data_IF_182817121702
#
_entry.id   IF_182817121702
#
_cell.length_a   1.000
_cell.length_b   1.000
_cell.length_c   1.000
_cell.angle_alpha   90.00
_cell.angle_beta   90.00
_cell.angle_gamma   90.00
#
_symmetry.space_group_name_H-M   'P 1'
#
loop_
_entity.id
_entity.type
_entity.pdbx_description
1 polymer ?
#
# COMPACT_ATOMS: atom_id res chain seq x y z
N UNK A 1 21.97 13.00 6.33
CA UNK A 1 21.45 14.19 4.96
C UNK A 1 21.30 15.19 6.05
N UNK A 2 22.20 16.32 5.97
CA UNK A 2 21.89 17.62 7.06
C UNK A 2 20.70 18.33 6.23
N UNK A 3 20.22 18.95 7.21
CA UNK A 3 19.19 20.02 7.15
C UNK A 3 19.47 21.09 5.95
N UNK A 4 19.44 21.14 4.71
CA UNK A 4 19.52 22.00 4.07
C UNK A 4 18.79 23.29 4.19
N UNK A 5 19.54 24.43 4.41
CA UNK A 5 18.62 25.94 4.71
C UNK A 5 17.43 25.69 3.49
N UNK A 6 16.09 25.41 4.26
CA UNK A 6 14.89 25.22 3.40
C UNK A 6 14.65 26.73 3.56
N UNK A 7 15.11 27.48 2.22
CA UNK A 7 14.69 29.00 2.19
C UNK A 7 13.58 29.71 2.42
N UNK A 8 13.39 30.72 3.46
CA UNK A 8 11.93 31.31 3.88
C UNK A 8 10.72 31.23 2.47
N UNK A 9 11.19 31.66 0.97
CA UNK A 9 9.85 31.27 0.33
C UNK A 9 9.88 29.77 0.26
N UNK A 10 10.24 28.83 0.59
CA UNK A 10 9.77 27.20 0.72
C UNK A 10 8.91 27.13 1.47
N UNK A 11 9.10 27.71 3.33
CA UNK A 11 8.30 27.98 4.28
C UNK A 11 6.75 28.23 3.82
N UNK A 12 6.83 29.31 3.09
CA UNK A 12 5.36 30.13 2.92
C UNK A 12 5.05 29.39 1.78
N UNK A 13 5.58 28.44 0.75
CA UNK A 13 4.75 27.71 -0.30
C UNK A 13 4.06 26.36 0.53
N UNK A 14 5.10 25.86 1.42
CA UNK A 14 4.36 24.78 2.64
C UNK A 14 3.24 25.36 3.38
N UNK A 15 3.32 26.43 3.61
CA UNK A 15 1.88 26.94 4.46
C UNK A 15 0.72 26.79 3.48
N UNK A 16 0.63 27.85 2.73
CA UNK A 16 -0.09 27.83 1.06
C UNK A 16 -0.08 26.83 0.92
N UNK A 17 0.56 25.46 0.95
CA UNK A 17 0.03 24.33 0.10
C UNK A 17 -0.48 23.58 1.17
N UNK A 18 -0.21 23.46 2.89
CA UNK A 18 -1.26 22.74 3.88
C UNK A 18 -2.36 23.79 3.67
N UNK A 19 -2.64 24.72 3.48
CA UNK A 19 -3.88 25.49 3.93
C UNK A 19 -4.96 25.25 2.33
N UNK A 20 -4.60 25.19 1.53
CA UNK A 20 -5.21 24.39 0.24
C UNK A 20 -5.46 23.18 0.43
N UNK A 21 -4.28 21.92 0.74
CA UNK A 21 -4.98 20.40 1.16
C UNK A 21 -5.98 20.43 2.61
N UNK A 22 -6.14 21.64 3.23
CA UNK A 22 -7.24 21.31 4.68
C UNK A 22 -7.98 21.87 3.77
N UNK A 23 -7.99 22.85 3.67
CA UNK A 23 -9.65 23.61 2.53
C UNK A 23 -10.03 22.61 1.29
N UNK A 24 -9.44 21.25 0.94
CA UNK A 24 -9.89 20.91 -0.20
C UNK A 24 -10.66 19.66 0.94
N UNK A 25 -10.04 19.41 2.06
CA UNK A 25 -10.60 18.37 2.81
C UNK A 25 -11.91 18.44 3.66
N UNK A 26 -11.78 19.60 3.96
CA UNK A 26 -12.88 20.19 4.79
C UNK A 26 -13.70 20.80 3.81
N UNK A 27 -14.07 20.90 2.60
CA UNK A 27 -15.05 21.25 1.56
C UNK A 27 -15.71 19.36 1.19
N UNK A 28 -14.45 18.30 0.85
CA UNK A 28 -15.64 17.23 0.71
C UNK A 28 -15.89 16.65 1.84
N UNK A 29 -15.41 17.02 3.23
CA UNK A 29 -16.13 16.56 4.18
C UNK A 29 -17.72 17.33 4.74
N UNK A 30 -17.88 18.51 3.80
CA UNK A 30 -19.22 18.93 3.95
C UNK A 30 -19.88 19.05 3.02
N UNK A 31 -19.52 17.88 1.91
CA UNK A 31 -20.20 18.16 0.70
C UNK A 31 -20.19 16.31 0.37
N UNK A 32 -20.82 15.63 1.49
CA UNK A 32 -20.71 14.21 1.66
C UNK A 32 -21.80 13.87 0.21
N UNK A 33 -22.58 14.14 -0.38
CA UNK A 33 -23.40 13.97 -1.49
C UNK A 33 -22.53 14.27 -3.00
N UNK A 34 -21.42 15.18 -2.91
CA UNK A 34 -20.36 14.70 -4.08
C UNK A 34 -19.16 12.94 -4.15
N UNK A 35 -19.12 12.71 -2.58
CA UNK A 35 -18.89 11.70 -2.84
C UNK A 35 -19.35 10.02 -3.31
N UNK A 36 -18.91 9.92 -3.94
CA UNK A 36 -19.44 8.40 -4.63
C UNK A 36 -19.39 7.28 -3.77
N UNK A 37 -20.14 6.33 -3.82
CA UNK A 37 -20.46 5.25 -2.97
C UNK A 37 -20.59 3.56 -3.77
N UNK A 38 -19.65 2.94 -3.15
CA UNK A 38 -19.79 1.48 -4.08
C UNK A 38 -20.92 0.96 -3.00
N UNK A 39 -21.24 -0.51 -3.97
CA UNK A 39 -22.61 -1.08 -2.75
C UNK A 39 -21.93 -1.94 -1.72
N UNK A 40 -20.52 -1.91 -1.63
CA UNK A 40 -19.95 -3.14 -0.59
C UNK A 40 -18.71 -1.82 0.38
N UNK A 41 -19.02 -2.36 1.58
CA UNK A 41 -17.51 -1.56 2.37
C UNK A 41 -15.94 -1.53 1.85
N UNK A 42 -15.64 -0.13 2.18
CA UNK A 42 -14.48 0.04 1.45
C UNK A 42 -13.75 0.70 2.74
N UNK A 43 -12.66 -0.06 3.07
CA UNK A 43 -11.68 0.53 4.06
C UNK A 43 -10.65 0.67 3.27
N UNK A 44 -10.24 2.00 3.55
CA UNK A 44 -8.86 3.04 3.41
C UNK A 44 -7.71 2.27 4.08
N UNK A 45 -6.28 2.13 3.39
CA UNK A 45 -5.60 2.32 4.01
C UNK A 45 -4.46 3.69 3.53
N UNK A 46 -4.28 4.39 4.11
CA UNK A 46 -3.21 5.45 3.25
C UNK A 46 -2.09 6.26 4.75
N UNK A 47 -1.53 7.46 4.41
CA UNK A 47 -0.53 7.88 4.97
C UNK A 47 -0.52 9.39 4.65
N UNK A 48 0.01 10.16 5.53
CA UNK A 48 0.56 11.72 5.28
C UNK A 48 1.68 12.00 4.20
N UNK A 49 2.38 10.91 4.52
CA UNK A 49 3.18 11.28 3.76
C UNK A 49 3.55 10.65 2.31
N UNK A 50 4.48 11.44 1.46
CA UNK A 50 4.66 11.31 0.11
C UNK A 50 6.04 10.25 0.11
N UNK A 51 5.94 9.23 -0.65
CA UNK A 51 6.74 8.09 -0.72
C UNK A 51 6.11 6.95 0.59
N UNK A 52 7.54 6.01 0.29
CA UNK A 52 7.45 4.64 1.12
C UNK A 52 7.20 4.77 2.70
N UNK A 53 6.07 4.36 3.21
CA UNK A 53 5.82 4.61 4.44
C UNK A 53 5.18 3.07 4.75
N UNK A 54 5.33 2.22 4.28
CA UNK A 54 5.09 0.34 4.19
C UNK A 54 3.08 0.57 3.98
N UNK A 55 2.57 1.35 3.23
CA UNK A 55 1.39 1.19 2.66
C UNK A 55 1.13 -0.62 2.25
N UNK A 56 1.24 -0.31 1.45
CA UNK A 56 1.96 -1.91 0.31
C UNK A 56 1.49 -3.14 1.25
N UNK A 57 2.37 -3.20 2.89
CA UNK A 57 2.63 -4.31 3.19
C UNK A 57 1.48 -4.31 4.30
N UNK A 58 1.12 -3.46 4.48
CA UNK A 58 -0.45 -2.63 5.22
C UNK A 58 -1.76 -3.21 5.02
N UNK A 59 -2.00 -3.15 3.64
CA UNK A 59 -2.90 -3.50 2.21
C UNK A 59 -2.87 -4.92 2.69
N UNK A 60 -1.90 -5.10 1.96
CA UNK A 60 -1.76 -6.72 2.19
C UNK A 60 -2.15 -7.89 3.24
N UNK A 61 -1.89 -7.51 4.65
CA UNK A 61 -1.98 -7.64 5.44
C UNK A 61 -3.65 -7.13 5.70
N UNK A 62 -3.96 -6.27 5.91
CA UNK A 62 -5.64 -5.91 5.96
C UNK A 62 -6.45 -6.80 4.73
N UNK A 63 -5.73 -6.86 3.42
CA UNK A 63 -6.71 -7.76 2.66
C UNK A 63 -6.56 -9.32 2.76
N UNK A 64 -5.63 -10.06 3.35
CA UNK A 64 -5.32 -11.04 4.08
C UNK A 64 -6.25 -11.47 5.14
N UNK A 65 -6.03 -10.40 6.06
CA UNK A 65 -7.30 -11.00 7.35
C UNK A 65 -8.47 -11.35 6.57
N UNK A 66 -9.13 -10.18 5.92
CA UNK A 66 -10.45 -9.87 5.10
C UNK A 66 -10.87 -11.57 4.43
N UNK A 67 -9.71 -11.91 3.80
CA UNK A 67 -10.08 -13.10 2.85
C UNK A 67 -10.44 -14.27 3.97
N UNK A 68 -9.37 -14.36 4.56
CA UNK A 68 -9.29 -15.17 5.88
C UNK A 68 -10.37 -15.27 6.81
N UNK A 69 -11.22 -14.78 6.90
CA UNK A 69 -12.59 -13.89 7.45
C UNK A 69 -14.13 -14.72 6.46
N UNK A 70 -13.56 -15.03 5.21
CA UNK A 70 -14.40 -15.78 4.20
C UNK A 70 -14.98 -14.81 3.33
N UNK A 71 -14.28 -13.40 3.23
CA UNK A 71 -14.87 -12.12 2.45
C UNK A 71 -13.95 -12.86 1.26
N UNK A 72 -14.84 -11.97 -0.11
CA UNK A 72 -14.17 -11.84 -1.01
C UNK A 72 -13.30 -10.41 -1.61
N UNK A 73 -12.42 -10.45 -0.70
CA UNK A 73 -11.79 -8.83 -1.18
C UNK A 73 -11.26 -8.09 -2.15
N UNK A 74 -11.65 -6.79 -2.67
CA UNK A 74 -10.64 -6.37 -3.84
C UNK A 74 -9.52 -5.52 -3.77
N UNK A 75 -8.61 -5.42 -3.41
CA UNK A 75 -7.53 -4.17 -3.44
C UNK A 75 -7.70 -3.52 -4.76
N UNK A 76 -7.84 -1.94 -4.48
CA UNK A 76 -8.37 -0.93 -5.60
C UNK A 76 -7.02 0.38 -5.17
N UNK A 77 -5.96 0.20 -6.41
CA UNK A 77 -5.22 0.61 -6.33
C UNK A 77 -5.05 1.73 -7.37
N UNK A 78 -4.00 2.79 -7.87
CA UNK A 78 -4.00 3.91 -8.74
C UNK A 78 -3.25 3.17 -9.65
N UNK A 79 -2.63 2.23 -9.56
CA UNK A 79 -1.77 1.84 -10.91
C UNK A 79 -0.31 2.75 -11.00
N UNK A 80 0.19 3.58 -9.92
CA UNK A 80 1.49 4.78 -10.07
C UNK A 80 2.96 3.61 -10.77
N UNK A 81 3.34 4.21 -11.84
CA UNK A 81 4.21 3.89 -12.61
C UNK A 81 3.84 3.10 -13.65
N UNK A 82 2.41 3.20 -14.19
CA UNK A 82 2.33 2.23 -15.32
C UNK A 82 3.06 2.86 -16.75
N UNK A 83 3.61 2.41 -17.23
CA UNK A 83 4.01 2.84 -18.68
C UNK A 83 2.76 2.93 -19.80
N UNK A 84 1.88 2.07 -19.84
CA UNK A 84 1.01 1.69 -20.55
C UNK A 84 -0.44 2.00 -20.65
N UNK A 85 -0.67 3.21 -19.55
CA UNK A 85 -1.93 3.37 -19.10
C UNK A 85 -3.40 3.00 -20.04
N UNK A 86 -4.13 2.36 -19.32
CA UNK A 86 -5.43 2.49 -19.96
C UNK A 86 -7.12 3.30 -19.53
N UNK A 87 -7.15 3.46 -20.28
CA UNK A 87 -8.23 4.24 -20.13
C UNK A 87 -9.33 3.59 -19.14
N UNK A 88 -9.88 3.78 -18.15
CA UNK A 88 -11.02 3.16 -16.93
C UNK A 88 -10.64 2.36 -16.35
N UNK A 89 -10.66 1.15 -16.00
CA UNK A 89 -10.07 0.14 -14.97
C UNK A 89 -9.63 -1.01 -15.64
N UNK A 90 -8.57 -1.65 -15.28
CA UNK A 90 -7.49 -2.53 -15.69
C UNK A 90 -7.44 -3.81 -14.41
N UNK A 91 -8.30 -5.08 -14.60
CA UNK A 91 -8.02 -5.95 -13.72
C UNK A 91 -6.72 -6.46 -13.51
N UNK A 92 -5.71 -6.49 -12.89
CA UNK A 92 -4.34 -7.34 -12.72
C UNK A 92 -4.59 -8.97 -11.87
N UNK A 93 -5.65 -9.07 -11.44
CA UNK A 93 -5.91 -10.38 -10.91
C UNK A 93 -6.87 -10.27 -10.48
N UNK A 94 -7.98 -11.46 -10.85
CA UNK A 94 -9.34 -11.89 -10.11
C UNK A 94 -9.36 -12.39 -8.62
N UNK A 95 -8.02 -12.87 -8.56
CA UNK A 95 -7.71 -13.22 -6.94
C UNK A 95 -7.17 -15.14 -7.37
N UNK A 96 -6.90 -15.37 -8.58
CA UNK A 96 -6.80 -16.58 -9.20
C UNK A 96 -5.94 -16.36 -10.07
N UNK A 97 -5.95 -15.64 -10.79
CA UNK A 97 -4.91 -15.61 -12.46
C UNK A 97 -4.57 -14.13 -12.55
N UNK A 98 -3.05 -14.06 -12.48
CA UNK A 98 -2.78 -12.52 -13.52
C UNK A 98 -3.31 -12.21 -14.23
N UNK A 99 -3.59 -11.22 -14.61
CA UNK A 99 -4.60 -10.99 -16.23
C UNK A 99 -3.87 -9.92 -16.91
N UNK A 100 -2.44 -9.07 -15.99
CA UNK A 100 -2.10 -7.55 -16.77
C UNK A 100 -0.51 -8.01 -16.45
N UNK A 101 -0.39 -7.30 -16.78
CA UNK A 101 1.65 -7.23 -17.13
C UNK A 101 2.09 -5.72 -16.34
N UNK A 102 3.40 -6.30 -16.19
CA UNK A 102 3.52 -4.52 -15.20
C UNK A 102 3.87 -3.18 -15.61
N UNK A 103 3.81 -2.92 -17.11
CA UNK A 103 2.89 -2.16 -18.00
C UNK A 103 1.86 -1.50 -18.01
N UNK A 104 0.69 -2.18 -17.85
CA UNK A 104 -0.57 -2.18 -17.51
C UNK A 104 -0.74 -1.71 -16.21
N UNK A 105 -0.52 -2.28 -15.02
CA UNK A 105 -0.40 -2.46 -13.81
C UNK A 105 0.13 -1.45 -12.96
N UNK A 106 1.29 -1.09 -13.44
CA UNK A 106 2.32 -0.94 -12.30
C UNK A 106 2.76 -2.04 -11.30
N UNK A 107 4.13 -1.96 -10.36
CA UNK A 107 4.94 -3.03 -9.74
C UNK A 107 4.16 -3.16 -8.18
N UNK A 108 3.71 -2.16 -7.88
CA UNK A 108 3.07 -2.06 -6.77
C UNK A 108 1.81 -3.27 -6.49
N UNK A 109 1.26 -2.93 -7.51
CA UNK A 109 -0.31 -3.57 -7.79
C UNK A 109 -0.05 -5.27 -8.18
N UNK A 110 1.08 -5.56 -9.25
CA UNK A 110 1.07 -6.54 -9.72
C UNK A 110 1.99 -7.59 -8.64
N UNK A 111 3.11 -6.53 -7.76
CA UNK A 111 3.45 -7.33 -6.48
C UNK A 111 2.62 -7.48 -5.70
N UNK A 112 1.60 -7.39 -5.30
CA UNK A 112 0.17 -6.99 -4.28
C UNK A 112 -1.02 -8.77 -5.01
N UNK A 113 -0.83 -8.57 -6.27
CA UNK A 113 -1.45 -9.81 -7.15
C UNK A 113 -0.80 -10.94 -6.87
N UNK A 114 0.44 -10.73 -7.24
CA UNK A 114 1.25 -12.54 -6.98
C UNK A 114 1.12 -12.60 -5.34
N UNK A 115 1.01 -11.77 -4.17
CA UNK A 115 1.09 -12.24 -2.97
C UNK A 115 0.01 -12.51 -2.30
N UNK A 116 -0.74 -11.80 -2.78
CA UNK A 116 -2.43 -12.64 -2.05
C UNK A 116 -3.15 -13.51 -3.06
N UNK A 117 -3.16 -14.24 -2.96
CA UNK A 117 -3.76 -15.37 -3.43
C UNK A 117 -5.78 -15.16 -2.61
N UNK A 118 -6.37 -15.28 -3.73
CA UNK A 118 -7.79 -14.84 -3.28
C UNK A 118 -8.23 -13.75 -3.12
N UNK A 119 -7.29 -12.91 -3.34
CA UNK A 119 -7.93 -11.38 -3.63
C UNK A 119 -8.24 -10.58 -5.51
N UNK A 120 -9.11 -10.25 -5.32
CA UNK A 120 -8.70 -9.32 -6.57
C UNK A 120 -7.85 -8.36 -6.54
N UNK A 121 -7.44 -7.50 -7.39
CA UNK A 121 -6.47 -6.59 -7.82
C UNK A 121 -6.33 -5.68 -8.55
N UNK A 122 -7.35 -4.33 -8.45
CA UNK A 122 -7.81 -3.43 -9.87
C UNK A 122 -7.63 -2.72 -9.81
N UNK A 123 -7.07 -1.67 -10.69
CA UNK A 123 -6.22 -0.19 -10.84
C UNK A 123 -6.83 0.18 -11.88
N UNK A 124 -7.23 1.63 -11.34
CA UNK A 124 -7.70 2.94 -11.73
C UNK A 124 -7.81 3.79 -11.20
N UNK A 125 -7.38 5.26 -12.25
CA UNK A 125 -7.34 6.87 -11.37
C UNK A 125 -8.53 6.85 -10.89
N UNK A 126 -9.94 6.27 -11.55
CA UNK A 126 -11.22 6.52 -11.01
C UNK A 126 -11.45 4.90 -9.80
N UNK A 127 -11.16 4.99 -8.13
CA UNK A 127 -11.45 4.23 -7.45
C UNK A 127 -12.91 3.61 -7.27
N UNK A 128 -13.47 4.17 -7.70
CA UNK A 128 -15.12 3.94 -7.66
C UNK A 128 -15.57 3.39 -8.92
N UNK A 129 -14.60 3.43 -10.36
CA UNK A 129 -15.04 2.86 -11.43
C UNK A 129 -14.43 0.93 -11.09
N UNK A 130 -13.41 1.51 -10.56
CA UNK A 130 -12.40 -0.05 -10.00
C UNK A 130 -13.11 -0.53 -9.09
N UNK A 131 -13.81 -0.18 -8.63
CA UNK A 131 -14.87 -0.97 -6.99
C UNK A 131 -15.97 -1.28 -8.07
N UNK A 132 -16.44 -0.82 -8.71
CA UNK A 132 -17.88 -1.23 -9.27
C UNK A 132 -17.72 -2.22 -10.25
N UNK A 133 -16.33 -2.54 -10.74
CA UNK A 133 -15.91 -3.55 -11.75
C UNK A 133 -15.96 -4.55 -10.57
N UNK A 134 -14.94 -4.74 -9.48
CA UNK A 134 -14.74 -5.76 -8.62
C UNK A 134 -16.22 -6.22 -7.95
N UNK A 135 -17.09 -5.32 -7.55
CA UNK A 135 -18.51 -5.79 -7.33
C UNK A 135 -19.09 -6.61 -8.64
N UNK A 136 -19.21 -5.90 -9.52
CA UNK A 136 -20.28 -6.65 -10.47
C UNK A 136 -19.56 -7.48 -11.50
N UNK A 137 -18.55 -7.64 -11.54
CA UNK A 137 -17.71 -8.39 -12.58
C UNK A 137 -16.69 -9.72 -11.22
N UNK A 138 -16.63 -8.98 -10.83
CA UNK A 138 -15.32 -10.61 -9.84
C UNK A 138 -16.22 -10.96 -8.60
N UNK A 139 -17.21 -10.17 -8.10
CA UNK A 139 -18.16 -10.33 -7.45
C UNK A 139 -17.65 -10.32 -6.04
N UNK A 140 -16.68 -9.42 -5.76
CA UNK A 140 -16.19 -8.79 -4.58
C UNK A 140 -16.90 -8.11 -3.33
N UNK A 141 -16.98 -8.43 -2.14
CA UNK A 141 -18.00 -8.35 -0.76
C UNK A 141 -17.49 -7.28 -0.21
N UNK A 142 -16.06 -6.75 -0.29
CA UNK A 142 -15.43 -6.13 0.55
C UNK A 142 -14.03 -5.25 -0.13
N UNK A 143 -13.82 -3.97 -0.19
CA UNK A 143 -12.97 -3.48 -1.21
C UNK A 143 -11.51 -2.70 0.06
N UNK A 144 -10.57 -2.91 -0.05
CA UNK A 144 -9.06 -2.07 0.29
C UNK A 144 -8.49 -1.33 -0.29
N UNK A 145 -8.70 -0.01 -0.22
CA UNK A 145 -7.83 1.19 -1.08
C UNK A 145 -6.66 1.46 -0.63
N UNK A 146 -5.94 1.11 -1.59
CA UNK A 146 -4.68 1.60 -1.71
C UNK A 146 -4.20 3.00 -1.76
N UNK A 147 -3.95 3.53 -0.57
CA UNK A 147 -2.79 4.89 -0.52
C UNK A 147 -4.21 5.49 -0.86
N UNK A 148 -5.49 5.57 -0.13
CA UNK A 148 -6.96 5.82 -0.86
C UNK A 148 -7.19 7.43 0.65
N UNK A 149 -6.26 7.77 1.78
CA UNK A 149 -6.78 8.69 2.67
C UNK A 149 -7.00 10.20 2.09
N UNK A 150 -6.05 10.56 0.93
CA UNK A 150 -6.38 11.35 -0.12
C UNK A 150 -7.42 11.22 -1.29
N UNK A 151 -7.84 10.26 -1.68
CA UNK A 151 -9.00 9.55 -2.48
C UNK A 151 -10.26 10.50 -1.80
N UNK A 152 -10.55 11.41 -1.79
CA UNK A 152 -11.66 12.19 -1.13
C UNK A 152 -13.23 11.97 -1.77
N UNK A 153 -13.03 11.74 -3.33
CA UNK A 153 -14.11 11.62 -4.12
C UNK A 153 -14.87 10.47 -3.87
N UNK A 154 -14.36 9.16 -3.57
CA UNK A 154 -14.84 7.68 -3.47
C UNK A 154 -15.51 8.15 -1.55
N UNK A 155 -16.31 7.71 -1.48
CA UNK A 155 -16.68 7.43 0.73
C UNK A 155 -15.78 6.32 0.76
N UNK A 156 -15.80 6.41 2.18
CA UNK A 156 -15.06 5.22 2.86
C UNK A 156 -15.30 4.76 4.04
N UNK A 157 -16.08 4.17 4.26
CA UNK A 157 -16.40 3.18 5.59
C UNK A 157 -15.74 3.42 7.01
N UNK A 158 -13.91 3.31 6.28
CA UNK A 158 -13.07 3.08 7.34
C UNK A 158 -11.73 3.81 6.81
N UNK A 159 -10.85 4.11 7.77
CA UNK A 159 -9.99 5.47 7.22
C UNK A 159 -9.21 4.79 8.24
N UNK A 160 -7.74 3.70 7.64
CA UNK A 160 -6.73 3.46 8.79
C UNK A 160 -5.69 4.25 8.36
N UNK A 161 -4.93 4.60 9.25
CA UNK A 161 -3.90 5.96 8.79
C UNK A 161 -2.37 5.60 9.33
N UNK A 162 -2.02 5.62 8.56
CA UNK A 162 -0.16 5.09 9.09
C UNK A 162 0.60 6.14 9.55
N UNK A 163 0.74 6.29 10.29
CA UNK A 163 2.11 7.20 10.98
C UNK A 163 3.24 7.08 11.56
N UNK A 164 5.02 7.21 11.43
CA UNK A 164 5.73 6.73 11.48
C UNK A 164 6.12 8.09 12.29
N UNK A 165 7.24 7.60 13.20
CA UNK A 165 7.89 8.51 14.37
C UNK A 165 8.96 9.72 13.73
N UNK A 166 8.89 9.42 12.45
CA UNK A 166 9.61 10.21 11.24
C UNK A 166 8.78 11.54 10.92
N UNK A 167 7.48 11.40 10.51
CA UNK A 167 6.88 11.83 10.73
C UNK A 167 5.91 12.96 11.77
N UNK A 168 6.48 12.67 12.72
CA UNK A 168 6.44 13.77 14.05
C UNK A 168 7.56 14.63 14.04
N UNK A 169 9.14 13.85 13.44
CA UNK A 169 9.80 14.28 13.74
C UNK A 169 10.26 15.30 12.45
N UNK A 170 9.81 14.93 11.19
CA UNK A 170 9.76 16.34 9.86
C UNK A 170 8.29 16.22 10.03
N UNK A 171 7.39 17.46 10.36
CA UNK A 171 5.70 17.16 10.27
C UNK A 171 5.80 18.44 9.11
N UNK A 172 6.70 19.08 8.69
CA UNK A 172 6.49 19.71 7.45
C UNK A 172 5.83 19.11 6.07
N UNK A 173 5.05 19.92 5.60
CA UNK A 173 4.38 19.56 4.18
C UNK A 173 5.43 19.65 2.90
N UNK A 174 4.60 19.39 1.50
CA UNK A 174 5.74 19.82 0.86
C UNK A 174 5.37 21.18 0.14
N UNK A 175 6.03 21.90 -0.01
CA UNK A 175 7.46 21.29 -0.66
C UNK A 175 8.97 21.48 0.28
N UNK A 176 8.38 21.96 1.72
CA UNK A 176 9.30 22.28 2.90
C UNK A 176 9.79 21.02 3.29
N UNK A 177 8.82 19.82 3.39
CA UNK A 177 9.04 18.42 4.14
C UNK A 177 8.19 17.82 3.77
N UNK A 178 8.02 16.40 3.68
CA UNK A 178 7.54 15.08 3.22
C UNK A 178 6.78 14.98 3.00
N UNK A 179 5.14 15.61 3.93
CA UNK A 179 4.13 15.23 3.84
C UNK A 179 2.92 15.87 3.11
N UNK A 180 1.83 15.29 2.64
CA UNK A 180 1.36 15.43 1.83
C UNK A 180 0.24 16.56 2.55
N UNK A 181 -0.19 16.18 3.52
CA UNK A 181 -1.71 17.06 4.56
C UNK A 181 -0.55 17.49 5.36
N UNK A 182 -0.76 18.16 6.62
CA UNK A 182 -0.57 18.47 7.69
C UNK A 182 -0.88 17.43 8.76
N UNK A 183 0.32 16.94 10.04
CA UNK A 183 -0.59 16.24 10.86
C UNK A 183 -2.19 16.51 11.40
N UNK A 184 -2.98 17.28 11.17
CA UNK A 184 -3.82 17.95 12.12
C UNK A 184 -5.04 17.63 10.74
N UNK A 185 -4.78 16.73 9.67
CA UNK A 185 -5.50 15.78 8.85
C UNK A 185 -5.78 14.24 9.68
N UNK A 186 -4.87 14.15 10.43
CA UNK A 186 -4.52 12.44 11.01
C UNK A 186 -6.00 12.08 11.74
N UNK A 187 -6.31 13.43 12.65
CA UNK A 187 -7.80 13.48 13.26
C UNK A 187 -8.99 13.00 12.20
N UNK A 188 -9.12 13.21 11.21
CA UNK A 188 -10.01 12.56 9.92
C UNK A 188 -9.82 10.99 10.12
N UNK A 189 -9.41 10.31 10.37
CA UNK A 189 -8.94 8.86 10.44
C UNK A 189 -9.45 8.00 11.54
N UNK A 190 -10.42 7.19 11.24
CA UNK A 190 -11.15 5.86 12.77
C UNK A 190 -9.83 5.32 12.94
N UNK A 191 -8.78 5.25 12.65
CA UNK A 191 -7.85 4.21 13.78
C UNK A 191 -6.36 4.52 13.23
N UNK A 192 -5.34 4.55 14.05
CA UNK A 192 -4.06 4.54 13.60
C UNK A 192 -3.44 3.55 13.61
N UNK A 193 -2.60 3.34 12.37
CA UNK A 193 -1.50 2.04 12.61
C UNK A 193 -0.22 2.49 12.86
N UNK A 194 0.56 2.70 14.29
CA UNK A 194 1.59 3.51 14.49
C UNK A 194 2.43 2.33 14.03
N UNK A 195 3.01 2.96 13.08
CA UNK A 195 4.83 2.32 12.17
C UNK A 195 5.85 1.64 12.78
N UNK A 196 5.81 0.85 13.88
CA UNK A 196 6.63 1.20 15.08
C UNK A 196 6.76 0.17 15.79
N UNK A 197 7.93 -0.66 16.11
CA UNK A 197 8.12 -2.22 16.67
C UNK A 197 7.75 -1.82 18.36
N UNK A 198 7.86 -0.40 19.08
CA UNK A 198 7.69 0.21 20.37
C UNK A 198 6.57 0.01 20.85
N UNK A 199 5.60 -0.45 21.54
CA UNK A 199 4.88 -0.28 21.81
C UNK A 199 4.74 1.41 22.58
N UNK A 200 5.67 1.68 23.28
CA UNK A 200 5.63 3.05 24.02
C UNK A 200 5.79 4.27 22.94
N UNK A 201 6.26 3.84 21.96
CA UNK A 201 6.11 4.84 20.57
C UNK A 201 5.38 5.00 20.13
N UNK A 202 4.24 3.68 20.16
CA UNK A 202 2.97 3.80 19.62
C UNK A 202 2.14 4.76 20.37
N UNK A 203 1.84 4.63 22.07
CA UNK A 203 0.96 5.00 22.63
C UNK A 203 1.72 6.57 22.40
N UNK A 204 3.57 7.04 21.96
CA UNK A 204 3.13 8.53 22.09
C UNK A 204 3.14 9.39 20.90
N UNK A 205 3.12 7.79 19.58
CA UNK A 205 2.16 8.59 18.66
C UNK A 205 0.64 9.07 18.44
N UNK A 206 0.02 7.61 19.55
CA UNK A 206 -1.49 8.28 19.77
C UNK A 206 -1.75 9.03 20.36
N UNK A 207 -1.29 9.11 21.52
CA UNK A 207 -1.15 10.68 22.48
C UNK A 207 -1.23 12.00 21.84
N UNK A 208 -0.18 12.33 21.16
CA UNK A 208 -0.01 13.14 20.33
C UNK A 208 -0.85 13.55 19.25
N UNK A 209 -1.37 12.80 18.00
CA UNK A 209 -2.54 13.02 17.14
C UNK A 209 -3.90 13.13 17.93
N UNK A 210 -3.97 12.33 19.21
CA UNK A 210 -5.21 12.35 19.59
C UNK A 210 -6.19 11.20 19.56
N UNK A 211 -5.31 9.74 19.07
CA UNK A 211 -6.29 8.59 18.62
C UNK A 211 -6.58 8.26 19.63
N UNK A 212 -8.21 7.76 19.89
CA UNK A 212 -8.37 6.56 20.68
C UNK A 212 -8.26 5.10 20.41
N UNK A 213 -8.34 5.05 18.87
CA UNK A 213 -8.00 3.34 18.39
C UNK A 213 -6.47 3.27 17.69
N UNK A 214 -5.45 2.79 18.25
CA UNK A 214 -4.50 2.85 18.27
C UNK A 214 -4.21 0.87 17.18
N UNK A 215 -3.33 1.18 16.94
CA UNK A 215 -2.60 -0.63 15.96
C UNK A 215 -1.24 -0.52 15.84
N UNK A 216 -0.53 -1.52 16.66
CA UNK A 216 0.86 -1.33 15.88
C UNK A 216 1.07 -2.26 14.58
N UNK A 217 1.83 -1.01 13.46
CA UNK A 217 2.33 -1.71 12.41
C UNK A 217 3.71 -2.51 12.08
N UNK A 218 4.15 -3.51 12.80
CA UNK A 218 5.52 -3.78 12.72
C UNK A 218 5.61 -4.75 11.21
N UNK A 219 6.90 -4.45 11.12
CA UNK A 219 7.23 -4.49 9.29
C UNK A 219 8.12 -4.75 10.06
N UNK A 220 8.81 -6.17 9.14
CA UNK A 220 9.93 -7.11 9.09
C UNK A 220 9.52 -7.95 7.41
N UNK A 221 11.08 -7.95 7.32
CA UNK A 221 11.17 -9.06 5.94
C UNK A 221 10.92 -10.20 6.14
N UNK A 222 9.89 -10.93 5.03
CA UNK A 222 9.76 -12.09 5.26
C UNK A 222 10.07 -12.75 4.81
N UNK A 223 10.34 -14.70 4.52
CA UNK A 223 10.97 -15.27 3.70
C UNK A 223 11.54 -14.78 2.54
N UNK A 224 12.63 -15.12 2.72
CA UNK A 224 13.43 -15.42 1.06
C UNK A 224 12.99 -16.68 0.21
N UNK A 225 12.64 -15.91 -0.74
CA UNK A 225 12.14 -17.17 -1.79
C UNK A 225 12.53 -17.46 -3.40
N UNK A 226 13.01 -18.50 -3.67
CA UNK A 226 13.52 -18.57 -5.01
C UNK A 226 12.83 -18.25 -6.32
N UNK A 227 13.36 -17.06 -7.37
CA UNK A 227 12.41 -16.67 -8.11
C UNK A 227 11.60 -17.87 -9.33
N UNK A 228 12.48 -18.63 -9.25
CA UNK A 228 12.38 -19.54 -10.10
C UNK A 228 11.96 -21.21 -9.79
N UNK A 229 11.89 -21.56 -8.64
CA UNK A 229 11.62 -22.65 -7.86
C UNK A 229 10.27 -23.01 -6.80
N UNK A 230 9.24 -21.96 -8.01
CA UNK A 230 7.93 -22.30 -7.64
C UNK A 230 7.50 -21.85 -6.06
N UNK A 231 8.59 -20.68 -5.55
CA UNK A 231 8.31 -20.10 -3.97
C UNK A 231 9.49 -20.69 -3.11
N UNK A 232 9.87 -21.77 -3.30
CA UNK A 232 10.87 -22.40 -2.36
C UNK A 232 11.84 -21.23 -1.40
N UNK A 233 11.17 -21.57 -0.71
CA UNK A 233 12.00 -20.70 0.63
C UNK A 233 13.71 -20.97 0.66
N UNK A 234 14.63 -20.19 0.93
CA UNK A 234 16.03 -20.08 0.91
C UNK A 234 16.20 -19.50 2.61
N UNK A 235 17.30 -20.36 3.02
CA UNK A 235 17.83 -19.53 4.47
C UNK A 235 18.84 -19.39 4.37
N UNK A 236 19.24 -18.58 5.40
CA UNK A 236 20.61 -18.03 5.08
C UNK A 236 21.71 -18.87 5.91
N UNK A 237 22.87 -19.69 5.04
CA UNK A 237 24.01 -20.76 5.42
C UNK A 237 25.02 -20.12 5.64
N UNK A 238 26.24 -20.51 6.40
CA UNK A 238 27.21 -20.06 6.53
C UNK A 238 27.99 -20.51 5.72
N UNK A 239 29.02 -18.69 5.76
CA UNK A 239 29.55 -18.61 4.36
C UNK A 239 29.13 -18.36 3.23
N UNK A 240 27.58 -19.24 2.40
CA UNK A 240 26.66 -18.22 1.58
C UNK A 240 26.94 -16.90 1.37
N UNK A 241 27.26 -16.18 0.52
CA UNK A 241 27.57 -15.02 0.30
C UNK A 241 26.25 -14.90 -0.65
N UNK A 242 25.85 -13.36 -0.82
CA UNK A 242 24.27 -12.98 -1.74
C UNK A 242 25.22 -11.80 -1.87
N UNK A 243 24.14 -11.03 -3.22
CA UNK A 243 24.04 -9.91 -4.11
C UNK A 243 22.81 -9.44 -3.08
N UNK A 244 22.43 -7.98 -2.81
CA UNK A 244 21.65 -7.09 -2.77
C UNK A 244 21.27 -6.90 -3.73
N UNK A 245 20.14 -6.55 -4.32
CA UNK A 245 19.87 -5.68 -5.86
C UNK A 245 18.51 -5.06 -5.48
N UNK A 246 18.76 -3.38 -5.38
CA UNK A 246 17.41 -3.16 -4.93
C UNK A 246 17.28 -1.71 -5.73
N UNK A 247 15.76 -1.38 -6.46
CA UNK A 247 15.48 -0.36 -7.01
C UNK A 247 14.55 0.15 -6.00
N UNK A 248 14.52 0.65 -4.67
CA UNK A 248 13.36 1.04 -3.63
C UNK A 248 13.79 2.56 -3.40
N UNK A 249 12.67 3.13 -2.83
CA UNK A 249 13.21 4.67 -1.98
C UNK A 249 14.20 4.10 -1.30
N UNK A 250 13.92 3.11 -0.30
CA UNK A 250 15.15 3.13 0.93
C UNK A 250 16.05 1.96 0.70
N UNK A 251 17.11 2.02 0.15
CA UNK A 251 17.44 0.86 -0.47
C UNK A 251 18.38 0.15 0.84
N UNK A 252 19.45 1.03 1.85
CA UNK A 252 19.82 1.11 2.66
C UNK A 252 19.10 -0.13 3.80
N UNK A 253 17.55 0.32 3.95
CA UNK A 253 16.99 -0.20 4.94
C UNK A 253 16.59 -1.94 4.41
N UNK A 254 16.26 -2.16 3.04
CA UNK A 254 16.37 -3.52 2.60
C UNK A 254 17.85 -4.54 2.65
N UNK A 255 18.92 -3.57 2.30
CA UNK A 255 20.21 -4.42 2.79
C UNK A 255 20.61 -4.46 3.87
N UNK A 256 20.44 -3.85 4.78
CA UNK A 256 20.18 -3.91 6.72
C UNK A 256 18.99 -4.97 6.75
N UNK A 257 17.77 -5.48 6.25
CA UNK A 257 17.28 -6.21 6.46
C UNK A 257 17.61 -7.49 6.69
N UNK A 258 18.63 -7.67 5.23
CA UNK A 258 19.00 -8.93 4.82
C UNK A 258 20.06 -9.93 6.29
N UNK A 259 21.10 -8.24 6.68
CA UNK A 259 22.00 -8.81 7.00
C UNK A 259 21.60 -9.17 8.42
N UNK A 260 20.45 -7.99 9.26
CA UNK A 260 20.10 -8.77 10.40
C UNK A 260 19.21 -10.19 10.36
N UNK A 261 18.70 -10.57 9.09
CA UNK A 261 17.66 -11.83 8.88
C UNK A 261 19.05 -12.91 8.34
N UNK A 262 20.56 -12.74 8.69
CA UNK A 262 21.80 -13.26 9.06
C UNK A 262 22.11 -13.90 7.37
N UNK A 263 22.00 -12.84 6.34
CA UNK A 263 22.28 -13.06 5.17
C UNK A 263 23.61 -12.71 5.21
N UNK A 264 24.57 -13.06 4.39
CA UNK A 264 26.16 -12.56 4.25
C UNK A 264 26.04 -11.67 2.78
N UNK A 265 25.41 -10.18 3.13
CA UNK A 265 25.26 -9.42 1.77
C UNK A 265 26.83 -9.02 1.52
N UNK A 266 27.52 -9.89 1.03
CA UNK A 266 29.08 -9.28 0.21
C UNK A 266 29.08 -8.15 -0.90
N UNK A 267 27.83 -7.71 -1.56
CA UNK A 267 27.42 -6.68 -2.57
C UNK A 267 26.53 -5.88 -3.00
N UNK A 268 26.29 -5.04 -3.57
CA UNK A 268 25.02 -4.44 -4.23
C UNK A 268 25.50 -3.43 -5.15
N UNK A 269 23.85 -4.19 -5.43
CA UNK A 269 23.91 -3.29 -7.05
C UNK A 269 22.04 -2.26 -6.24
N UNK A 270 22.63 -0.94 -6.62
CA UNK A 270 21.82 0.17 -6.29
C UNK A 270 20.66 0.67 -7.27
N UNK A 271 20.05 1.09 -7.88
CA UNK A 271 19.15 1.59 -9.05
C UNK A 271 18.24 2.60 -8.75
N UNK A 272 17.96 3.40 -8.88
CA UNK A 272 16.85 4.37 -8.71
C UNK A 272 15.65 3.76 -7.96
N UNK A 273 14.82 4.05 -7.85
CA UNK A 273 13.23 3.62 -7.75
C UNK A 273 12.53 3.71 -8.25
N UNK A 274 11.49 2.69 -9.07
CA UNK A 274 10.67 2.28 -9.90
C UNK A 274 11.99 2.16 -11.77
N UNK A 275 13.24 2.07 -10.92
CA UNK A 275 14.58 1.41 -12.41
C UNK A 275 13.24 0.62 -13.30
N UNK A 276 13.54 0.96 -14.51
CA UNK A 276 13.20 -0.04 -15.59
C UNK A 276 14.43 -1.02 -16.27
N UNK A 277 14.60 -2.17 -15.38
CA UNK A 277 15.90 -3.36 -15.35
C UNK A 277 15.56 -3.50 -17.06
N UNK A 278 17.09 -3.88 -18.01
CA UNK A 278 17.24 -4.68 -19.10
C UNK A 278 18.09 -5.54 -19.38
N UNK A 279 18.18 -5.89 -20.41
CA UNK A 279 19.39 -7.16 -20.34
C UNK A 279 21.09 -6.65 -19.86
N UNK A 280 21.25 -4.91 -19.82
CA UNK A 280 22.44 -4.84 -19.60
C UNK A 280 22.56 -4.43 -17.96
N UNK A 281 21.38 -4.56 -17.17
CA UNK A 281 21.49 -4.60 -15.80
C UNK A 281 21.55 -6.07 -15.51
N UNK A 282 20.88 -6.76 -16.00
CA UNK A 282 21.35 -8.18 -15.77
C UNK A 282 22.81 -8.75 -15.76
N UNK A 283 23.56 -8.08 -16.60
CA UNK A 283 24.92 -8.57 -16.92
C UNK A 283 25.39 -7.82 -15.81
N UNK A 284 25.43 -6.27 -15.67
CA UNK A 284 26.24 -6.00 -14.47
C UNK A 284 25.84 -6.49 -13.34
N UNK A 285 24.55 -6.75 -13.24
CA UNK A 285 24.37 -7.71 -11.63
C UNK A 285 25.34 -9.26 -11.53
N UNK A 286 25.68 -9.24 -12.73
CA UNK A 286 26.47 -11.06 -13.08
C UNK A 286 27.71 -10.53 -12.65
N UNK A 287 28.11 -9.67 -13.25
CA UNK A 287 29.52 -9.34 -12.96
C UNK A 287 29.52 -8.64 -11.29
N UNK A 288 28.82 -7.86 -11.07
CA UNK A 288 29.04 -7.53 -9.33
C UNK A 288 28.76 -9.14 -8.76
N UNK A 289 27.79 -9.67 -9.09
CA UNK A 289 28.04 -11.31 -8.26
C UNK A 289 29.11 -12.08 -8.59
N UNK A 290 29.96 -12.32 -9.30
CA UNK A 290 31.14 -12.97 -9.44
C UNK A 290 31.94 -11.76 -9.25
N UNK A 291 31.90 -10.87 -8.73
CA UNK A 291 33.24 -9.67 -8.13
C UNK A 291 33.28 -9.94 -6.71
N UNK A 292 32.20 -9.82 -6.46
CA UNK A 292 31.69 -10.51 -4.88
C UNK A 292 31.46 -11.48 -4.24
N UNK A 293 32.06 -12.64 -5.47
CA UNK A 293 31.58 -14.23 -4.74
C UNK A 293 30.12 -14.29 -4.38
N UNK A 294 29.09 -14.13 -4.96
CA UNK A 294 28.15 -14.29 -4.69
C UNK A 294 27.30 -15.54 -5.34
N UNK A 295 26.48 -16.27 -4.66
CA UNK A 295 25.77 -16.97 -5.58
C UNK A 295 25.06 -17.03 -5.81
N UNK A 296 24.10 -16.47 -5.52
CA UNK A 296 22.99 -15.59 -6.20
C UNK A 296 22.29 -14.35 -5.74
N UNK A 297 21.20 -13.28 -6.55
CA UNK A 297 21.33 -12.45 -6.10
C UNK A 297 19.75 -12.28 -5.12
N UNK A 298 19.56 -10.78 -4.24
CA UNK A 298 18.28 -11.36 -3.62
C UNK A 298 17.72 -9.94 -4.10
N UNK A 299 16.70 -9.75 -4.31
CA UNK A 299 15.88 -8.27 -4.20
C UNK A 299 14.84 -8.20 -4.11
N UNK A 300 14.17 -6.98 -4.11
CA UNK A 300 12.35 -7.41 -3.21
C UNK A 300 11.52 -7.59 -4.04
N UNK A 301 10.11 -7.84 -3.77
CA UNK A 301 9.15 -8.43 -4.22
C UNK A 301 9.00 -7.18 -5.60
N UNK A 302 8.88 -5.97 -5.42
CA UNK A 302 8.67 -5.10 -6.52
C UNK A 302 9.46 -4.89 -7.32
N UNK A 303 10.91 -4.88 -7.42
CA UNK A 303 11.86 -4.97 -8.46
C UNK A 303 12.15 -6.46 -9.28
N UNK A 304 11.62 -7.60 -8.67
CA UNK A 304 11.37 -8.67 -9.22
C UNK A 304 10.46 -8.46 -10.10
N UNK A 305 8.92 -8.08 -9.87
CA UNK A 305 8.21 -8.27 -11.26
C UNK A 305 8.61 -7.08 -12.14
N UNK A 306 9.92 -6.24 -12.34
CA UNK A 306 10.26 -5.13 -13.66
C UNK A 306 11.67 -6.45 -14.12
N UNK A 307 12.09 -7.44 -13.45
CA UNK A 307 12.75 -8.60 -13.52
C UNK A 307 12.37 -10.14 -14.35
N UNK A 308 11.31 -10.20 -13.77
CA UNK A 308 10.74 -11.52 -14.33
C UNK A 308 10.58 -11.30 -15.79
N UNK A 309 10.08 -10.37 -16.63
CA UNK A 309 10.06 -10.23 -18.10
C UNK A 309 11.41 -10.46 -18.86
N UNK A 310 13.08 -10.51 -17.55
CA UNK A 310 13.80 -10.62 -18.61
C UNK A 310 14.05 -11.72 -18.44
N UNK A 311 13.72 -13.27 -18.04
CA UNK A 311 13.98 -14.45 -17.33
C UNK A 311 15.01 -15.00 -18.98
N UNK A 312 16.02 -15.99 -19.24
CA UNK A 312 16.04 -16.61 -18.20
C UNK A 312 17.57 -15.71 -17.48
N UNK A 313 17.34 -15.70 -16.17
CA UNK A 313 18.58 -14.86 -15.29
C UNK A 313 20.19 -15.53 -15.58
N UNK A 314 21.29 -14.99 -15.45
CA UNK A 314 22.17 -15.62 -15.70
C UNK A 314 23.06 -15.72 -14.28
N UNK A 315 22.13 -15.54 -13.29
CA UNK A 315 22.47 -16.22 -11.63
C UNK A 315 21.33 -16.32 -11.18
N UNK A 316 21.16 -17.16 -10.25
CA UNK A 316 19.87 -17.60 -9.28
C UNK A 316 19.65 -15.80 -8.67
N UNK A 317 17.96 -15.66 -8.45
CA UNK A 317 17.50 -14.76 -7.96
C UNK A 317 16.55 -14.92 -6.79
N UNK A 318 16.46 -14.45 -5.92
CA UNK A 318 15.32 -14.70 -4.68
C UNK A 318 14.97 -13.56 -4.05
N UNK A 319 13.72 -13.20 -3.83
CA UNK A 319 12.53 -12.55 -3.78
C UNK A 319 12.77 -12.56 -2.11
N UNK A 320 13.30 -10.75 -1.55
CA UNK A 320 12.44 -10.94 -0.12
C UNK A 320 11.52 -9.86 0.29
N UNK A 321 10.13 -10.86 0.63
CA UNK A 321 9.32 -9.82 0.76
C UNK A 321 9.13 -8.86 2.00
N UNK A 322 8.70 -8.10 1.51
CA UNK A 322 8.16 -7.01 3.09
C UNK A 322 7.16 -7.53 3.51
N UNK A 323 6.86 -8.20 4.64
CA UNK A 323 5.58 -8.15 5.09
C UNK A 323 5.14 -7.25 6.62
N UNK A 324 4.30 -7.31 6.82
CA UNK A 324 3.46 -6.58 8.15
C UNK A 324 2.88 -6.92 9.04
N UNK A 325 2.48 -7.18 10.27
CA UNK A 325 1.67 -7.31 10.81
C UNK A 325 0.94 -6.09 11.55
N UNK A 326 0.17 -6.40 12.42
CA UNK A 326 -1.35 -5.33 12.76
C UNK A 326 -1.38 -6.06 14.04
N UNK A 327 -0.99 -5.45 15.28
CA UNK A 327 -0.89 -5.61 16.32
C UNK A 327 -1.58 -4.62 17.88
N UNK A 328 -2.48 -5.27 18.55
CA UNK A 328 -3.05 -6.46 18.77
C UNK A 328 -4.08 -7.05 18.08
N UNK A 329 -3.47 -8.37 16.98
CA UNK A 329 -4.03 -9.20 15.99
C UNK A 329 -5.92 -8.77 16.10
N UNK A 330 -5.73 -9.82 17.40
CA UNK A 330 -7.64 -9.85 17.54
C UNK A 330 -8.10 -9.15 17.90
N UNK A 331 -7.87 -7.68 18.58
CA UNK A 331 -8.38 -6.04 18.55
C UNK A 331 -8.88 -5.87 17.54
N UNK A 332 -7.48 -5.83 16.67
CA UNK A 332 -7.46 -5.10 15.27
C UNK A 332 -8.56 -6.18 14.32
N UNK A 333 -8.67 -7.58 14.47
CA UNK A 333 -10.08 -8.06 13.69
C UNK A 333 -11.03 -7.82 14.34
N UNK A 334 -11.32 -7.55 15.42
CA UNK A 334 -12.51 -7.40 15.99
C UNK A 334 -13.10 -6.23 15.55
N UNK A 335 -12.15 -5.30 15.97
CA UNK A 335 -12.48 -3.91 14.95
C UNK A 335 -12.98 -3.39 13.88
N UNK A 336 -11.91 -4.36 12.65
CA UNK A 336 -12.20 -4.44 11.29
C UNK A 336 -13.52 -4.99 11.23
N UNK A 337 -13.54 -6.05 11.44
CA UNK A 337 -14.95 -6.41 11.58
C UNK A 337 -16.22 -5.76 12.24
N UNK A 338 -16.26 -4.73 12.65
CA UNK A 338 -17.42 -4.09 13.48
C UNK A 338 -17.70 -3.04 12.53
N UNK A 339 -16.02 -1.92 11.90
CA UNK A 339 -15.93 -1.43 11.12
C UNK A 339 -17.42 -2.05 9.10
N UNK A 340 -16.73 -3.06 9.20
CA UNK A 340 -17.97 -4.06 7.98
C UNK A 340 -18.94 -4.02 8.31
N UNK A 341 -19.67 -4.52 9.46
CA UNK A 341 -20.83 -4.54 9.82
C UNK A 341 -21.48 -3.47 9.96
N UNK A 342 -21.27 -2.30 10.63
CA UNK A 342 -21.65 -0.94 10.39
C UNK A 342 -22.01 -0.15 8.90
N UNK A 343 -20.75 -0.53 8.24
CA UNK A 343 -20.79 -0.21 6.91
C UNK A 343 -22.52 -0.60 6.23
N UNK A 344 -22.55 -2.11 6.48
CA UNK A 344 -23.39 -3.13 5.75
C UNK A 344 -24.73 -2.34 6.51
N UNK A 345 -24.77 -2.29 7.70
CA UNK A 345 -25.91 -2.24 8.30
C UNK A 345 -26.14 -0.49 7.78
N UNK A 346 -25.57 0.37 7.57
CA UNK A 346 -25.68 1.74 6.78
C UNK A 346 -26.09 1.65 5.49
N UNK A 347 -25.50 0.47 4.78
CA UNK A 347 -26.17 0.68 2.95
C UNK A 347 -27.37 -0.35 3.19
N UNK A 348 -27.69 -1.18 3.85
CA UNK A 348 -29.10 -1.85 4.05
C UNK A 348 -29.95 -0.67 4.28
N UNK A 349 -29.95 0.29 5.21
CA UNK A 349 -31.14 1.44 5.34
C UNK A 349 -31.44 2.03 4.50
N UNK A 350 -29.96 3.46 3.87
CA UNK A 350 -30.42 3.63 2.29
C UNK A 350 -30.73 2.93 1.35
N UNK A 351 -30.68 1.83 1.38
CA UNK A 351 -31.23 1.21 0.33
C UNK A 351 -32.75 1.14 0.13
N UNK A 352 -33.12 0.60 1.48
CA UNK A 352 -34.65 0.54 2.58
C UNK A 352 -35.45 1.94 2.16
N UNK A 353 -34.88 3.24 2.55
CA UNK A 353 -35.36 4.49 2.11
C UNK A 353 -35.46 5.13 0.67
N UNK A 354 -34.53 4.33 -0.21
CA UNK A 354 -34.79 4.65 -1.48
C UNK A 354 -35.97 3.89 -2.08
N UNK A 355 -36.16 2.42 -1.88
CA UNK A 355 -37.20 1.63 -2.00
C UNK A 355 -38.68 2.55 -1.62
N UNK A 356 -38.50 2.96 -0.36
CA UNK A 356 -39.83 3.52 0.09
C UNK A 356 -40.22 4.86 -0.64
N UNK A 357 -39.30 5.82 -0.62
CA UNK A 357 -39.35 7.05 -1.76
C UNK A 357 -40.09 6.80 -3.11
N UNK A 358 -39.38 5.80 -3.39
CA UNK A 358 -40.27 5.40 -5.02
C UNK A 358 -41.65 5.04 -4.85
N UNK A 359 -41.79 4.31 -3.79
CA UNK A 359 -43.07 3.68 -3.80
C UNK A 359 -44.18 4.49 -3.44
N UNK A 360 -43.77 5.71 -2.48
CA UNK A 360 -44.90 6.80 -2.37
C UNK A 360 -44.61 7.81 -3.41
N UNK A 361 -43.89 7.93 -4.35
CA UNK A 361 -43.49 8.71 -5.30
C UNK A 361 -45.19 8.21 -6.34
N UNK A 362 -45.07 6.77 -6.20
CA UNK A 362 -46.05 6.00 -7.68
C UNK A 362 -47.35 5.90 -6.92
N UNK A 363 -47.29 6.41 -5.97
CA UNK A 363 -48.64 6.09 -4.79
C UNK A 363 -49.11 7.83 -5.42
N UNK A 364 -48.49 8.60 -5.71
CA UNK A 364 -48.77 10.16 -5.55
C UNK A 364 -49.15 10.37 -6.91
N UNK A 365 -48.79 9.30 -7.96
CA UNK A 365 -48.89 9.27 -9.23
C UNK A 365 -50.30 8.87 -9.89
N UNK A 366 -50.61 8.02 -9.28
CA UNK A 366 -51.94 7.63 -9.83
C UNK A 366 -53.48 8.39 -8.67
#
# INVERSE_FOLDING_TARGET
MTHADTGAATVVLARVYSCAAMARRRWFARHAEVRRRLGRPVISVGNLRAGGSGKTPAVAAVAALLRDRGERPSVLSRGYGRRAPVDGAVVVSDGRHILADVDRSGDEPLMLARQLDGVAVVVSPDRYLAGRLAERRLGCTVHVLDDGFQHFALWRDADLLIVTPEDLADPHTLPAGPLREPLAAAGAADALLAATDDEAEAGRLAARLSFATVFRLRRGQGPVTLAESGGRVVQPAPGTRVLAVAGVARPAQFVNGLRTGGWNVSGQVIVRDHHSYGRQDLAAIAEAAAGARAVMAITTAKDMERLLPLRPFPIPFAVAALEAAIEPADEFEAWLAHQIETARAAGQRRAGETRHGERVTEVMTR
#
